data_IF_892433103868
#
_entry.id   IF_892433103868
#
_cell.length_a   1.000
_cell.length_b   1.000
_cell.length_c   1.000
_cell.angle_alpha   90.00
_cell.angle_beta   90.00
_cell.angle_gamma   90.00
#
_symmetry.space_group_name_H-M   'P 1'
#
loop_
_entity.id
_entity.type
_entity.pdbx_description
1 polymer ?
#
# COMPACT_ATOMS: atom_id res chain seq x y z
N UNK A 1 -9.60 37.23 -13.00
CA UNK A 1 -9.96 37.16 -11.34
C UNK A 1 -8.93 36.19 -11.09
N UNK A 2 -7.84 36.77 -10.17
CA UNK A 2 -6.14 36.12 -9.94
C UNK A 2 -6.71 35.25 -8.38
N UNK A 3 -7.05 34.22 -8.34
CA UNK A 3 -7.07 33.62 -6.92
C UNK A 3 -5.90 33.34 -6.57
N UNK A 4 -5.42 33.85 -5.09
CA UNK A 4 -4.42 33.61 -3.73
C UNK A 4 -4.70 32.55 -3.48
N UNK A 5 -4.20 30.95 -3.80
CA UNK A 5 -4.57 30.49 -2.63
C UNK A 5 -3.52 30.49 -1.42
N UNK A 6 -4.12 30.74 -0.32
CA UNK A 6 -3.52 30.79 0.85
C UNK A 6 -2.68 29.45 1.29
N UNK A 7 -1.25 30.19 1.87
CA UNK A 7 -0.15 29.30 2.24
C UNK A 7 -0.46 28.08 3.02
N UNK A 8 -1.73 28.21 4.06
CA UNK A 8 -2.33 27.17 4.49
C UNK A 8 -2.79 25.86 4.21
N UNK A 9 -4.13 26.38 2.89
CA UNK A 9 -4.31 25.71 2.24
C UNK A 9 -2.86 25.02 1.45
N UNK A 10 -2.05 25.45 0.95
CA UNK A 10 -1.09 24.69 -0.08
C UNK A 10 -0.33 23.51 1.48
N UNK A 11 -0.18 23.90 2.15
CA UNK A 11 0.41 22.85 3.08
C UNK A 11 -0.37 21.75 3.91
N UNK A 12 -1.85 22.29 4.01
CA UNK A 12 -2.51 21.24 4.28
C UNK A 12 -2.69 20.11 3.27
N UNK A 13 -2.39 20.69 1.87
CA UNK A 13 -2.54 19.45 0.67
C UNK A 13 -1.54 18.87 0.70
N UNK A 14 -0.31 19.63 0.36
CA UNK A 14 0.92 18.70 0.56
C UNK A 14 0.91 17.25 1.98
N UNK A 15 0.47 18.58 3.18
CA UNK A 15 0.48 17.23 3.88
C UNK A 15 -0.23 16.18 3.81
N UNK A 16 -1.46 16.40 3.35
CA UNK A 16 -2.53 15.31 3.12
C UNK A 16 -2.11 14.49 2.12
N UNK A 17 -1.16 14.87 0.95
CA UNK A 17 -0.81 14.19 -0.32
C UNK A 17 0.14 13.29 0.52
N UNK A 18 1.10 13.32 1.52
CA UNK A 18 2.21 13.09 1.97
C UNK A 18 1.41 11.37 3.02
N UNK A 19 0.81 11.78 3.63
CA UNK A 19 -0.21 10.97 4.18
C UNK A 19 -0.98 9.85 2.99
N UNK A 20 -1.53 10.40 2.37
CA UNK A 20 -2.05 9.75 0.84
C UNK A 20 -0.93 8.38 0.56
N UNK A 21 0.10 9.10 0.33
CA UNK A 21 2.11 8.32 -0.83
C UNK A 21 2.18 7.22 0.27
N UNK A 22 2.44 7.79 1.77
CA UNK A 22 3.27 6.94 2.44
C UNK A 22 2.43 6.60 3.54
N UNK A 23 1.07 6.41 3.49
CA UNK A 23 0.40 5.25 4.58
C UNK A 23 -0.57 4.23 3.94
N UNK A 24 -1.08 3.33 4.21
CA UNK A 24 -2.09 2.46 3.68
C UNK A 24 -2.26 1.59 4.33
N UNK A 25 -3.14 0.22 4.05
CA UNK A 25 -3.64 -0.85 4.68
C UNK A 25 -3.41 -2.17 4.00
N UNK A 26 -3.24 -3.23 4.80
CA UNK A 26 -2.81 -4.62 4.28
C UNK A 26 -3.74 -5.27 5.12
N UNK A 27 -3.76 -6.28 4.56
CA UNK A 27 -4.91 -7.36 4.61
C UNK A 27 -3.83 -8.52 5.10
N UNK A 28 -3.90 -9.32 6.52
CA UNK A 28 -2.96 -10.24 6.66
C UNK A 28 -3.45 -11.50 5.99
N UNK A 29 -2.47 -11.97 5.49
CA UNK A 29 -2.56 -13.81 5.11
C UNK A 29 -3.15 -14.37 5.63
N UNK A 30 -3.41 -14.71 6.60
CA UNK A 30 -3.23 -15.79 7.65
C UNK A 30 -4.92 -15.39 7.91
N UNK A 31 -5.10 -14.16 8.88
CA UNK A 31 -6.38 -13.96 9.46
C UNK A 31 -7.45 -12.65 8.74
N UNK A 32 -7.17 -12.40 7.36
CA UNK A 32 -7.81 -11.61 6.81
C UNK A 32 -8.35 -10.63 7.29
N UNK A 33 -7.55 -9.85 8.55
CA UNK A 33 -7.51 -8.23 9.61
C UNK A 33 -6.91 -7.13 8.89
N UNK A 34 -7.64 -6.61 8.59
CA UNK A 34 -7.17 -5.09 8.13
C UNK A 34 -6.02 -4.51 9.16
N UNK A 35 -5.23 -4.04 8.65
CA UNK A 35 -3.74 -3.49 8.90
C UNK A 35 -3.42 -1.87 9.07
N UNK A 36 -3.13 -1.33 9.74
CA UNK A 36 -2.66 0.53 9.11
C UNK A 36 -1.19 0.38 9.46
N UNK A 37 -0.63 0.51 8.30
CA UNK A 37 0.92 0.72 7.97
C UNK A 37 1.50 2.06 7.37
N UNK A 38 2.48 2.25 7.99
CA UNK A 38 3.66 3.45 7.04
C UNK A 38 4.55 2.41 6.27
N UNK A 39 4.14 3.17 5.12
CA UNK A 39 4.60 2.73 3.49
C UNK A 39 6.49 2.99 3.88
N UNK A 40 7.63 2.32 3.32
CA UNK A 40 8.75 2.41 3.28
C UNK A 40 9.01 3.76 2.02
N UNK A 41 8.60 3.62 1.44
CA UNK A 41 8.15 4.76 -0.50
C UNK A 41 7.15 5.13 -0.36
N UNK A 42 6.87 6.17 -1.32
CA UNK A 42 5.88 6.54 -1.42
C UNK A 42 4.95 5.92 -2.75
N UNK A 43 3.83 5.68 -2.89
CA UNK A 43 2.72 5.15 -3.80
C UNK A 43 1.64 5.74 -3.87
N UNK A 44 0.91 5.28 -4.89
CA UNK A 44 -0.53 5.84 -4.97
C UNK A 44 -1.90 4.63 -4.37
N UNK A 45 -0.85 3.37 -4.48
CA UNK A 45 -1.86 2.29 -4.14
C UNK A 45 -1.86 2.35 -2.27
N UNK A 46 -2.99 1.96 -2.08
CA UNK A 46 -3.67 2.09 -0.23
C UNK A 46 -3.78 0.96 0.04
N UNK A 47 -4.48 -0.02 -0.92
CA UNK A 47 -4.29 -1.57 -0.26
C UNK A 47 -3.29 -2.73 -0.56
N UNK A 48 -3.19 -3.53 0.28
CA UNK A 48 -2.32 -4.33 -0.28
C UNK A 48 -2.79 -5.40 0.37
N UNK A 49 -2.62 -6.83 -0.55
CA UNK A 49 -2.94 -8.18 -0.38
C UNK A 49 -1.81 -9.11 -0.31
N UNK A 50 -2.16 -10.44 -0.50
CA UNK A 50 -1.11 -11.47 -0.90
C UNK A 50 -2.05 -12.46 -1.78
N UNK A 51 -1.95 -12.09 -3.06
CA UNK A 51 -3.01 -13.04 -3.83
C UNK A 51 -2.99 -14.72 -3.74
N UNK A 52 -1.16 -14.75 -3.50
CA UNK A 52 -1.00 -16.43 -2.88
C UNK A 52 -1.44 -16.41 -1.79
N UNK A 53 -1.55 -15.63 -0.85
CA UNK A 53 -2.08 -15.80 0.93
C UNK A 53 -1.14 -17.04 1.55
N UNK A 54 -1.94 -18.25 1.99
CA UNK A 54 -1.98 -19.37 2.55
C UNK A 54 -1.94 -20.38 1.49
N UNK A 55 -2.02 -20.54 0.39
CA UNK A 55 -2.50 -21.41 -0.84
C UNK A 55 -1.07 -21.95 -0.93
N UNK A 56 -1.05 -23.18 -1.60
CA UNK A 56 0.20 -23.85 -2.78
C UNK A 56 0.53 -23.33 -4.02
N UNK A 57 -0.18 -22.00 -4.22
CA UNK A 57 -0.07 -21.81 -5.75
C UNK A 57 1.81 -20.86 -5.73
N UNK A 58 1.99 -21.17 -6.55
CA UNK A 58 3.29 -20.51 -7.06
C UNK A 58 2.96 -19.32 -7.88
N UNK A 59 4.06 -18.30 -7.77
CA UNK A 59 4.19 -16.56 -8.23
C UNK A 59 4.18 -17.15 -9.69
N UNK A 60 4.63 -18.26 -10.68
CA UNK A 60 4.43 -18.17 -11.98
C UNK A 60 3.30 -18.23 -12.44
N UNK A 61 1.99 -19.11 -11.67
CA UNK A 61 0.93 -19.11 -11.77
C UNK A 61 0.11 -18.55 -11.87
N UNK A 62 0.16 -17.37 -10.92
CA UNK A 62 -0.64 -15.87 -10.95
C UNK A 62 -0.32 -15.42 -12.18
N UNK A 63 -1.96 -14.64 -12.52
CA UNK A 63 -1.96 -13.77 -13.31
C UNK A 63 -0.71 -12.50 -13.57
N UNK A 64 -0.58 -11.94 -14.29
CA UNK A 64 0.62 -10.86 -14.41
C UNK A 64 0.24 -9.34 -13.57
N UNK A 65 -0.91 -9.78 -13.34
CA UNK A 65 -2.00 -8.29 -12.41
C UNK A 65 -1.77 -9.00 -10.99
N UNK A 66 -1.83 -10.43 -10.50
CA UNK A 66 -1.74 -10.40 -9.26
C UNK A 66 -0.32 -11.32 -9.05
N UNK A 67 0.89 -11.39 -9.93
CA UNK A 67 2.03 -11.16 -9.62
C UNK A 67 2.81 -9.92 -9.60
N UNK A 68 2.05 -8.26 -10.22
CA UNK A 68 2.30 -7.29 -9.34
C UNK A 68 1.86 -7.04 -8.46
N UNK A 69 0.57 -7.53 -7.75
CA UNK A 69 -0.16 -7.35 -6.55
C UNK A 69 0.80 -8.07 -5.66
N UNK A 70 1.29 -9.26 -5.31
CA UNK A 70 2.46 -10.10 -4.65
C UNK A 70 3.73 -9.33 -4.36
N UNK A 71 4.07 -8.98 -5.66
CA UNK A 71 5.18 -8.31 -5.57
C UNK A 71 5.12 -6.93 -4.43
N UNK A 72 4.05 -6.01 -4.88
CA UNK A 72 3.84 -5.16 -3.74
C UNK A 72 3.36 -5.80 -2.11
N UNK A 73 3.04 -6.74 -1.95
CA UNK A 73 2.59 -7.34 -0.93
C UNK A 73 3.92 -7.92 -0.07
N UNK A 74 4.98 -8.18 -1.03
CA UNK A 74 6.36 -8.88 -0.43
C UNK A 74 7.08 -7.73 -0.49
N UNK A 75 7.10 -6.78 -0.58
CA UNK A 75 8.05 -5.25 -0.78
C UNK A 75 7.49 -4.56 0.62
N UNK A 76 6.38 -4.50 0.79
CA UNK A 76 5.59 -3.49 1.67
C UNK A 76 5.38 -4.34 2.82
N UNK A 77 5.03 -5.15 2.48
CA UNK A 77 4.73 -5.85 4.01
C UNK A 77 5.01 -7.20 4.38
N UNK A 78 5.96 -8.62 3.69
CA UNK A 78 5.73 -9.59 4.38
C UNK A 78 7.71 -9.25 4.03
N UNK A 79 8.41 -8.49 3.59
CA UNK A 79 9.59 -8.19 3.48
C UNK A 79 9.91 -7.22 4.73
N UNK A 80 9.49 -6.40 5.35
CA UNK A 80 8.93 -5.46 6.69
C UNK A 80 8.93 -6.59 8.02
N UNK A 81 8.30 -7.53 7.74
CA UNK A 81 8.04 -8.61 8.69
C UNK A 81 6.57 -8.05 9.23
N UNK A 82 5.95 -7.51 8.86
CA UNK A 82 4.02 -6.74 8.80
C UNK A 82 3.30 -8.35 9.08
N UNK A 83 3.10 -9.04 7.89
CA UNK A 83 2.42 -10.58 7.97
C UNK A 83 3.29 -11.52 7.54
N UNK A 84 3.32 -12.53 8.49
CA UNK A 84 4.51 -13.47 8.33
C UNK A 84 3.00 -15.02 8.10
#
# INVERSE_FOLDING_TARGET
MRVKLPITVLLVLTFALGIRLFSGIYIHDEFGEKHFFIKHRPTWKWRFYSPIGLSDLKFEELSREAQKEQLFFNEFIRDRGLSR
#
